data_IF_086878607518
#
_entry.id   IF_086878607518
#
_cell.length_a   1.000
_cell.length_b   1.000
_cell.length_c   1.000
_cell.angle_alpha   90.00
_cell.angle_beta   90.00
_cell.angle_gamma   90.00
#
_symmetry.space_group_name_H-M   'P 1'
#
loop_
_entity.id
_entity.type
_entity.pdbx_description
1 polymer ?
#
# COMPACT_ATOMS: atom_id res chain seq x y z
N UNK A 1 -26.68 -1.18 -1.86
CA UNK A 1 -25.86 -0.09 -2.23
C UNK A 1 -26.48 1.29 -2.57
N UNK A 2 -25.84 2.52 -1.88
CA UNK A 2 -26.96 3.90 -2.03
C UNK A 2 -26.74 4.07 -3.36
N UNK A 3 -28.24 4.32 -4.04
CA UNK A 3 -28.89 4.86 -5.28
C UNK A 3 -28.23 5.56 -6.28
N UNK A 4 -27.82 6.91 -4.89
CA UNK A 4 -27.81 8.35 -5.20
C UNK A 4 -26.45 8.42 -5.63
N UNK A 5 -25.30 8.22 -4.70
CA UNK A 5 -23.46 8.36 -5.46
C UNK A 5 -23.05 7.15 -5.40
N UNK A 6 -22.15 6.82 -6.16
CA UNK A 6 -21.03 5.64 -6.08
C UNK A 6 -20.27 6.37 -5.48
N UNK A 7 -19.66 5.21 -4.58
CA UNK A 7 -18.58 5.53 -4.12
C UNK A 7 -17.41 5.34 -4.74
N UNK A 8 -16.03 6.68 -4.42
CA UNK A 8 -15.28 6.33 -5.30
C UNK A 8 -14.10 6.79 -4.52
N UNK A 9 -14.42 6.29 -2.78
CA UNK A 9 -12.79 6.65 -2.23
C UNK A 9 -12.82 5.06 -1.10
N UNK A 10 -11.32 4.89 -0.55
CA UNK A 10 -11.95 3.70 0.67
C UNK A 10 -11.00 4.82 1.33
N UNK A 11 -11.21 4.79 2.97
CA UNK A 11 -10.26 4.88 3.92
C UNK A 11 -9.64 4.08 4.30
N UNK A 12 -8.24 4.41 4.65
CA UNK A 12 -7.25 3.72 5.34
C UNK A 12 -6.77 4.20 6.93
N UNK A 13 -6.95 3.28 7.68
CA UNK A 13 -6.56 4.22 9.33
C UNK A 13 -4.56 3.80 9.37
N UNK A 14 -4.31 4.90 9.38
CA UNK A 14 -2.78 5.20 9.84
C UNK A 14 -2.76 5.30 11.63
N UNK A 15 -2.18 4.30 12.35
CA UNK A 15 -2.06 4.48 13.44
C UNK A 15 -1.08 4.03 14.50
N UNK A 16 -0.90 4.80 15.23
CA UNK A 16 1.08 4.35 15.82
C UNK A 16 0.72 3.60 17.34
N UNK A 17 1.25 2.97 17.43
CA UNK A 17 1.69 2.12 18.64
C UNK A 17 2.75 2.72 19.74
N UNK A 18 2.07 3.26 21.03
CA UNK A 18 3.50 3.65 21.94
C UNK A 18 3.83 5.20 21.38
N UNK A 19 4.47 6.02 21.93
CA UNK A 19 4.79 7.30 22.58
C UNK A 19 6.19 7.72 21.04
N UNK A 20 6.73 6.73 20.36
CA UNK A 20 8.05 7.69 19.67
C UNK A 20 7.83 8.19 18.66
N UNK A 21 8.63 8.53 17.70
CA UNK A 21 8.52 9.31 16.68
C UNK A 21 7.61 8.21 15.35
N UNK A 22 6.69 8.98 14.96
CA UNK A 22 6.96 8.22 13.67
C UNK A 22 7.36 7.73 12.84
N UNK A 23 7.90 6.65 12.16
CA UNK A 23 8.75 6.25 11.04
C UNK A 23 8.10 6.78 9.87
N UNK A 24 8.72 8.60 9.73
CA UNK A 24 8.65 9.30 7.94
C UNK A 24 9.72 8.61 6.84
N UNK A 25 9.67 7.79 6.26
CA UNK A 25 10.66 7.60 5.63
C UNK A 25 10.52 8.19 4.10
N UNK A 26 9.31 8.96 4.09
CA UNK A 26 9.13 10.11 2.66
C UNK A 26 9.89 11.48 2.89
N UNK A 27 9.89 12.04 4.52
CA UNK A 27 10.88 13.21 4.62
C UNK A 27 9.93 14.35 4.43
N UNK A 28 8.30 14.42 5.00
CA UNK A 28 7.77 15.28 4.68
C UNK A 28 7.92 16.50 5.95
N UNK A 29 8.42 17.39 5.50
CA UNK A 29 8.20 18.96 6.42
C UNK A 29 9.62 19.39 5.95
N UNK A 30 10.53 18.13 5.07
CA UNK A 30 12.50 18.97 5.06
C UNK A 30 12.38 18.86 3.74
N UNK A 31 13.14 17.51 3.19
CA UNK A 31 13.71 17.78 1.96
C UNK A 31 12.63 16.45 0.92
N UNK A 32 11.85 15.77 1.99
CA UNK A 32 11.44 15.01 1.29
C UNK A 32 10.08 15.24 0.41
N UNK A 33 9.15 14.25 0.17
CA UNK A 33 8.34 14.16 -0.75
C UNK A 33 6.88 14.75 -0.16
N UNK A 34 6.29 15.85 -0.73
CA UNK A 34 5.02 16.06 -0.44
C UNK A 34 3.51 14.88 -0.54
N UNK A 35 3.89 14.78 0.53
CA UNK A 35 2.37 13.44 1.13
C UNK A 35 1.47 13.96 1.29
N UNK A 36 -0.22 13.90 1.31
CA UNK A 36 -1.53 14.49 1.49
C UNK A 36 -1.97 13.49 2.33
N UNK A 37 -3.04 13.44 3.33
CA UNK A 37 -3.96 12.57 3.60
C UNK A 37 -5.34 11.40 2.43
N UNK A 38 -4.87 12.78 1.20
CA UNK A 38 -5.83 11.85 -0.08
C UNK A 38 -4.57 11.25 -1.17
N UNK A 39 -4.99 9.58 -1.44
CA UNK A 39 -4.24 9.22 -1.93
C UNK A 39 -5.02 9.17 -3.39
N UNK A 40 -4.25 9.57 -4.66
CA UNK A 40 -5.17 8.88 -5.87
C UNK A 40 -4.73 7.63 -6.41
N UNK A 41 -5.19 6.59 -5.93
CA UNK A 41 -4.58 5.67 -7.19
C UNK A 41 -5.57 4.85 -7.80
N UNK A 42 -5.13 4.45 -9.26
CA UNK A 42 -5.79 3.78 -10.19
C UNK A 42 -6.56 2.56 -9.70
N UNK A 43 -7.73 2.86 -9.04
CA UNK A 43 -8.83 1.40 -9.01
C UNK A 43 -9.09 0.72 -9.86
N UNK A 44 -8.79 -0.30 -9.65
CA UNK A 44 -9.45 -1.56 -10.69
C UNK A 44 -11.08 -1.62 -11.06
N UNK A 45 -11.81 -0.54 -10.46
CA UNK A 45 -13.30 -0.65 -10.81
C UNK A 45 -13.28 0.14 -12.22
N UNK A 46 -12.46 0.36 -12.75
CA UNK A 46 -12.61 0.89 -13.93
C UNK A 46 -13.28 -0.44 -15.39
N UNK A 47 -14.09 -0.75 -15.82
CA UNK A 47 -14.57 -1.40 -16.27
C UNK A 47 -12.94 -1.76 -17.74
N UNK A 48 -12.54 -2.87 -17.60
CA UNK A 48 -11.75 -3.05 -18.72
C UNK A 48 -12.38 -4.78 -18.56
N UNK A 49 -11.75 -5.43 -20.11
CA UNK A 49 -12.75 -6.51 -21.15
C UNK A 49 -12.17 -7.76 -20.02
N UNK A 50 -10.76 -8.11 -19.28
CA UNK A 50 -10.25 -8.88 -18.94
C UNK A 50 -11.09 -9.23 -17.41
N UNK A 51 -12.06 -8.62 -17.59
CA UNK A 51 -12.76 -8.92 -16.09
C UNK A 51 -12.87 -10.34 -15.86
N UNK A 52 -13.37 -11.29 -16.28
CA UNK A 52 -13.74 -12.87 -16.03
C UNK A 52 -12.83 -13.44 -14.88
N UNK A 53 -11.39 -13.57 -15.64
CA UNK A 53 -10.76 -14.03 -15.35
C UNK A 53 -9.69 -13.62 -13.76
N UNK A 54 -9.26 -12.62 -14.09
CA UNK A 54 -8.97 -11.84 -12.53
C UNK A 54 -10.57 -11.99 -11.42
N UNK A 55 -11.20 -11.39 -11.51
CA UNK A 55 -12.35 -11.13 -10.07
C UNK A 55 -12.39 -12.95 -9.58
N UNK A 56 -12.51 -13.57 -10.11
CA UNK A 56 -12.73 -15.33 -10.13
C UNK A 56 -11.36 -15.59 -8.65
N UNK A 57 -10.14 -14.81 -9.12
CA UNK A 57 -9.28 -14.81 -8.23
C UNK A 57 -9.27 -14.56 -6.51
N UNK A 58 -10.16 -13.30 -6.42
CA UNK A 58 -10.43 -12.41 -4.99
C UNK A 58 -10.83 -11.27 -5.44
N UNK A 59 -12.04 -10.81 -4.71
CA UNK A 59 -12.94 -9.92 -4.92
C UNK A 59 -12.58 -8.59 -4.71
N UNK A 60 -11.72 -8.74 -4.10
CA UNK A 60 -11.10 -7.49 -3.65
C UNK A 60 -9.76 -7.18 -3.74
N UNK A 61 -9.01 -7.07 -4.80
CA UNK A 61 -7.08 -6.85 -5.54
C UNK A 61 -7.28 -5.62 -4.45
N UNK A 62 -6.03 -5.12 -3.70
CA UNK A 62 -5.89 -3.69 -3.32
C UNK A 62 -4.68 -3.38 -4.16
N UNK A 63 -4.29 -2.37 -4.99
CA UNK A 63 -3.34 -1.82 -5.86
C UNK A 63 -2.13 -2.11 -4.98
N UNK A 64 -0.98 -3.08 -5.67
CA UNK A 64 0.17 -3.15 -4.84
C UNK A 64 0.46 -2.16 -5.00
N UNK A 65 0.71 -1.02 -5.78
CA UNK A 65 1.20 0.42 -6.03
C UNK A 65 1.07 0.82 -4.51
N UNK A 66 -0.36 1.37 -3.85
CA UNK A 66 -0.13 1.44 -2.67
C UNK A 66 0.11 0.72 -1.27
N UNK A 67 -0.52 -0.36 -1.78
CA UNK A 67 0.80 -1.19 -0.91
C UNK A 67 2.21 -1.25 -0.69
N UNK A 68 3.28 -1.04 -1.59
CA UNK A 68 4.04 -0.40 -1.90
C UNK A 68 4.58 1.02 -0.94
N UNK A 69 3.88 1.76 -1.17
CA UNK A 69 4.12 2.94 -0.82
C UNK A 69 3.60 3.28 0.26
N UNK A 70 2.75 2.76 1.06
CA UNK A 70 2.79 2.38 2.49
C UNK A 70 3.82 1.85 3.22
N UNK A 71 4.21 0.42 2.89
CA UNK A 71 5.41 0.01 3.27
C UNK A 71 6.83 0.63 3.16
N UNK A 72 7.03 1.25 2.32
CA UNK A 72 7.92 1.95 2.06
C UNK A 72 8.38 3.48 3.09
N UNK A 73 6.77 3.92 3.30
CA UNK A 73 6.77 5.12 3.99
C UNK A 73 6.82 4.68 5.57
N UNK A 74 6.60 4.22 5.89
CA UNK A 74 6.04 3.38 7.04
C UNK A 74 6.99 2.14 7.70
N UNK A 75 7.76 1.61 6.74
CA UNK A 75 8.79 0.88 7.69
C UNK A 75 10.40 0.86 7.00
N UNK A 76 11.11 0.21 7.48
CA UNK A 76 12.68 0.33 7.34
C UNK A 76 13.33 -1.65 7.04
N UNK A 77 13.96 -1.62 6.27
CA UNK A 77 14.38 -2.71 5.52
C UNK A 77 14.68 -3.51 6.88
N UNK A 78 14.12 -4.89 6.89
CA UNK A 78 14.29 -5.86 7.89
C UNK A 78 13.07 -5.74 9.05
N UNK A 79 12.23 -4.77 8.97
CA UNK A 79 11.30 -4.79 9.76
C UNK A 79 10.21 -5.78 9.22
N UNK A 80 9.07 -5.66 10.26
CA UNK A 80 8.41 -7.35 9.81
C UNK A 80 6.98 -6.70 9.63
N UNK A 81 6.60 -6.71 8.35
CA UNK A 81 5.19 -6.59 8.10
C UNK A 81 4.07 -7.37 8.48
N UNK A 82 2.97 -7.45 9.21
CA UNK A 82 1.84 -8.18 9.63
C UNK A 82 0.90 -7.99 8.21
N UNK A 83 -0.10 -9.07 7.98
CA UNK A 83 -1.34 -8.98 7.09
C UNK A 83 -1.81 -9.84 8.23
N UNK A 84 -2.94 -9.36 8.38
CA UNK A 84 -3.90 -10.77 9.32
C UNK A 84 -4.73 -10.81 7.97
N UNK A 85 -4.83 -10.05 7.20
CA UNK A 85 -5.86 -10.21 5.95
C UNK A 85 -5.65 -10.59 4.80
N UNK A 86 -4.14 -11.68 4.51
CA UNK A 86 -3.56 -11.63 3.79
C UNK A 86 -4.23 -11.98 2.24
N UNK A 87 -5.37 -12.08 2.14
CA UNK A 87 -6.19 -11.84 1.07
C UNK A 87 -5.55 -12.29 -0.38
N UNK A 88 -5.12 -11.73 -1.43
CA UNK A 88 -4.70 -11.83 -2.49
C UNK A 88 -3.00 -11.37 -2.98
N UNK A 89 -2.34 -11.78 -1.27
CA UNK A 89 -1.22 -11.54 -1.67
C UNK A 89 -0.46 -10.35 -1.85
N UNK A 90 -1.11 -9.52 -1.77
CA UNK A 90 -0.61 -8.29 -2.35
C UNK A 90 0.53 -7.76 -1.45
N UNK A 91 0.67 -8.00 -0.28
CA UNK A 91 1.18 -7.46 1.00
C UNK A 91 2.84 -8.39 0.80
N UNK A 92 2.50 -9.77 1.02
CA UNK A 92 3.93 -10.55 0.83
C UNK A 92 4.24 -10.26 -0.65
N UNK A 93 3.93 -10.31 -1.39
CA UNK A 93 4.38 -9.92 -2.90
C UNK A 93 5.32 -8.37 -2.63
N UNK A 94 4.88 -7.75 -2.10
CA UNK A 94 5.50 -6.25 -1.75
C UNK A 94 7.15 -6.20 -1.02
N UNK A 95 6.20 -6.64 0.57
CA UNK A 95 7.62 -6.90 1.47
C UNK A 95 8.87 -7.41 0.95
N UNK A 96 8.31 -9.21 0.34
CA UNK A 96 9.62 -9.81 -0.57
C UNK A 96 10.31 -9.02 -0.99
N UNK A 97 9.40 -7.56 -2.44
CA UNK A 97 10.15 -7.41 -3.16
C UNK A 97 11.31 -5.68 -2.22
N UNK A 98 10.59 -5.73 -1.42
CA UNK A 98 11.22 -4.31 -0.43
C UNK A 98 12.19 -4.80 0.33
N UNK A 99 12.42 -6.22 0.56
CA UNK A 99 13.63 -6.60 1.37
C UNK A 99 14.79 -7.10 0.08
N UNK A 100 14.48 -7.43 -1.08
CA UNK A 100 15.43 -7.23 -2.45
C UNK A 100 15.67 -6.35 -2.46
N UNK A 101 15.51 -5.50 -2.76
CA UNK A 101 15.55 -4.09 -3.36
C UNK A 101 16.81 -3.60 -2.07
N UNK A 102 16.21 -3.47 -0.62
CA UNK A 102 17.32 -3.01 -0.01
C UNK A 102 18.49 -4.10 0.43
N UNK A 103 18.67 -5.52 -0.02
CA UNK A 103 19.66 -6.45 -0.14
C UNK A 103 20.73 -5.63 -1.28
N UNK A 104 20.18 -5.42 -2.56
CA UNK A 104 20.79 -4.77 -3.48
C UNK A 104 21.47 -2.97 -3.18
N UNK A 105 20.94 -2.45 -2.29
CA UNK A 105 21.60 -1.28 -2.10
C UNK A 105 22.59 -1.20 -0.88
N UNK A 106 22.82 -2.30 -0.09
CA UNK A 106 23.67 -2.42 0.60
C UNK A 106 25.21 -3.01 0.62
N UNK A 107 25.45 -3.28 -0.94
CA UNK A 107 26.35 -4.09 -1.08
C UNK A 107 27.54 -2.86 -2.35
N UNK A 108 26.99 -1.41 -2.26
CA UNK A 108 28.50 -1.11 -2.53
C UNK A 108 29.37 -0.64 -1.45
#
# INVERSE_FOLDING_TARGET
MGTFYRSKHKLIFVVKHGTGEHIDSFGLGDTGRYRTNVWDYTGRSSISADRGDELAMHPTVRPVTLVSDIIHGCSKPGHIILDCFGGSGSTQLVDLAFLFAAGARGRS
#
